data_IF_740725877065
#
_entry.id   IF_740725877065
#
_cell.length_a   1.000
_cell.length_b   1.000
_cell.length_c   1.000
_cell.angle_alpha   90.00
_cell.angle_beta   90.00
_cell.angle_gamma   90.00
#
_symmetry.space_group_name_H-M   'P 1'
#
loop_
_entity.id
_entity.type
_entity.pdbx_description
1 polymer ?
#
# COMPACT_ATOMS: atom_id res chain seq x y z
N UNK A 1 11.57 -20.34 27.41
CA UNK A 1 10.54 -19.95 27.58
C UNK A 1 10.04 -19.46 28.95
N UNK A 2 10.66 -18.38 29.04
CA UNK A 2 9.80 -17.97 30.27
C UNK A 2 8.82 -16.36 29.95
N UNK A 3 8.36 -15.95 30.91
CA UNK A 3 7.82 -14.76 30.86
C UNK A 3 8.60 -13.79 31.56
N UNK A 4 8.27 -12.32 30.84
CA UNK A 4 9.49 -11.58 31.70
C UNK A 4 8.34 -10.24 31.84
N UNK A 5 7.91 -9.86 32.73
CA UNK A 5 6.91 -8.46 33.19
C UNK A 5 7.70 -7.63 33.22
N UNK A 6 7.36 -6.39 32.38
CA UNK A 6 7.45 -4.96 32.25
C UNK A 6 6.16 -4.36 33.00
N UNK A 7 6.61 -3.07 34.05
CA UNK A 7 7.51 -3.40 35.02
C UNK A 7 7.86 -3.93 36.16
N UNK A 8 7.26 -5.42 36.52
CA UNK A 8 7.79 -5.48 37.39
C UNK A 8 8.48 -6.58 38.11
N UNK A 9 9.07 -6.88 36.44
CA UNK A 9 10.58 -7.84 36.81
C UNK A 9 11.54 -7.50 36.08
N UNK A 10 11.01 -6.42 35.45
CA UNK A 10 11.82 -5.73 34.91
C UNK A 10 11.50 -4.03 34.89
N UNK A 11 12.68 -3.05 35.30
CA UNK A 11 11.83 -1.47 35.34
C UNK A 11 11.71 -0.94 33.72
N UNK A 12 12.00 -1.54 32.46
CA UNK A 12 11.49 -1.26 31.56
C UNK A 12 11.82 -2.17 30.70
N UNK A 13 11.04 -1.47 29.15
CA UNK A 13 11.04 -2.66 28.01
C UNK A 13 12.91 -3.38 27.86
N UNK A 14 13.28 -2.59 27.77
CA UNK A 14 14.81 -2.82 27.30
C UNK A 14 15.12 -4.19 27.79
N UNK A 15 15.22 -3.54 29.37
CA UNK A 15 15.90 -4.39 30.26
C UNK A 15 15.56 -5.75 30.18
N UNK A 16 14.19 -5.84 30.01
CA UNK A 16 13.65 -7.22 29.20
C UNK A 16 13.94 -7.82 28.17
N UNK A 17 14.44 -6.77 27.16
CA UNK A 17 14.80 -7.54 26.10
C UNK A 17 16.01 -7.84 25.78
N UNK A 18 16.95 -7.29 26.83
CA UNK A 18 18.36 -7.67 26.98
C UNK A 18 18.40 -8.60 27.67
N UNK A 19 17.24 -9.25 28.80
CA UNK A 19 17.72 -10.76 29.26
C UNK A 19 17.50 -11.66 28.78
N UNK A 20 15.83 -11.13 27.88
CA UNK A 20 15.11 -12.63 27.12
C UNK A 20 15.90 -13.49 26.18
N UNK A 21 15.75 -14.40 25.75
CA UNK A 21 16.48 -15.58 25.50
C UNK A 21 15.15 -16.17 24.47
N UNK A 22 15.64 -16.90 23.08
CA UNK A 22 14.84 -17.99 22.01
C UNK A 22 13.55 -18.30 23.13
N UNK A 23 12.43 -17.70 22.60
CA UNK A 23 11.29 -18.43 22.76
C UNK A 23 10.16 -17.55 23.84
N UNK A 24 10.96 -17.21 24.24
CA UNK A 24 10.27 -15.78 25.78
C UNK A 24 9.68 -15.21 25.18
N UNK A 25 8.65 -14.30 26.22
CA UNK A 25 7.52 -13.55 25.75
C UNK A 25 7.74 -12.38 27.17
N UNK A 26 7.60 -10.76 26.75
CA UNK A 26 7.91 -9.58 27.41
C UNK A 26 6.26 -9.48 27.41
N UNK A 27 5.70 -9.50 28.63
CA UNK A 27 4.59 -9.08 28.52
C UNK A 27 4.70 -7.21 29.50
N UNK A 28 4.31 -6.52 28.54
CA UNK A 28 4.37 -5.03 29.31
C UNK A 28 3.02 -4.74 29.80
N UNK A 29 3.34 -3.96 30.94
CA UNK A 29 1.76 -3.46 31.61
C UNK A 29 1.59 -2.36 31.24
N UNK A 30 -0.03 -1.27 31.57
CA UNK A 30 -0.68 -0.52 31.10
C UNK A 30 0.63 0.52 31.38
N UNK A 31 0.67 1.80 31.01
CA UNK A 31 1.72 2.57 31.17
C UNK A 31 2.49 3.52 29.67
N UNK A 32 3.10 4.57 29.79
CA UNK A 32 3.67 5.28 28.95
C UNK A 32 5.14 4.62 28.79
N UNK A 33 6.19 4.40 27.59
CA UNK A 33 7.67 4.73 27.93
C UNK A 33 8.37 5.00 27.06
N UNK A 34 9.13 5.97 27.61
CA UNK A 34 9.40 7.01 26.75
C UNK A 34 10.57 6.67 25.62
N UNK A 35 11.35 5.61 26.23
CA UNK A 35 12.73 5.53 25.82
C UNK A 35 12.22 4.51 24.43
N UNK A 36 13.35 4.72 23.32
CA UNK A 36 13.72 3.90 22.11
C UNK A 36 13.50 2.26 22.78
N UNK A 37 13.26 1.26 21.68
CA UNK A 37 13.86 -0.02 22.03
C UNK A 37 14.43 -0.69 21.10
N UNK A 38 15.90 -1.02 20.78
CA UNK A 38 16.32 -1.93 20.08
C UNK A 38 16.48 -3.16 20.67
N UNK A 39 15.74 -4.52 19.53
CA UNK A 39 15.64 -5.31 19.48
C UNK A 39 16.43 -6.38 18.44
N UNK A 40 17.15 -6.92 19.45
CA UNK A 40 18.80 -7.98 18.83
C UNK A 40 18.44 -9.17 19.15
N UNK A 41 17.17 -9.64 19.88
CA UNK A 41 16.96 -11.48 20.00
C UNK A 41 16.08 -11.90 19.11
N UNK A 42 16.71 -12.92 18.86
CA UNK A 42 15.68 -13.68 17.77
C UNK A 42 14.69 -14.32 18.58
N UNK A 43 13.48 -14.51 18.35
CA UNK A 43 12.40 -15.76 18.43
C UNK A 43 11.61 -15.20 19.62
N UNK A 44 11.63 -13.60 20.21
CA UNK A 44 10.85 -13.23 21.02
C UNK A 44 9.35 -12.58 20.58
N UNK A 45 8.77 -12.73 21.90
CA UNK A 45 7.64 -12.01 21.34
C UNK A 45 7.34 -10.73 22.32
N UNK A 46 7.01 -9.85 22.10
CA UNK A 46 6.93 -8.40 22.71
C UNK A 46 5.34 -8.26 22.67
N UNK A 47 4.88 -8.37 24.03
CA UNK A 47 3.10 -7.96 23.72
C UNK A 47 2.72 -6.96 25.10
N UNK A 48 1.75 -5.56 24.87
CA UNK A 48 1.09 -5.54 25.84
C UNK A 48 0.53 -6.97 26.76
N UNK A 49 0.21 -6.81 27.69
CA UNK A 49 -1.18 -7.08 28.68
C UNK A 49 -2.29 -6.98 28.38
N UNK A 50 -3.14 -8.34 28.42
CA UNK A 50 -4.66 -8.34 27.41
C UNK A 50 -4.78 -7.36 28.42
N UNK A 51 -5.80 -6.41 27.46
CA UNK A 51 -6.75 -5.05 27.59
C UNK A 51 -6.27 -4.23 28.33
N UNK A 52 -4.86 -4.03 28.62
CA UNK A 52 -3.71 -2.83 28.87
C UNK A 52 -3.78 -1.88 27.67
N UNK A 53 -3.37 -1.10 28.19
CA UNK A 53 -3.24 0.56 27.01
C UNK A 53 -1.81 0.42 27.20
N UNK A 54 -0.21 0.29 26.45
CA UNK A 54 0.94 0.27 25.96
C UNK A 54 0.93 1.24 25.27
N UNK A 55 1.91 2.27 25.59
CA UNK A 55 2.02 3.19 24.67
C UNK A 55 3.87 3.67 24.69
N UNK A 56 4.29 3.57 23.60
CA UNK A 56 6.10 3.95 23.89
C UNK A 56 5.52 5.14 22.94
N UNK A 57 6.15 6.29 23.56
CA UNK A 57 5.87 7.71 22.90
C UNK A 57 7.44 8.33 23.66
N UNK A 58 7.75 9.16 22.03
CA UNK A 58 9.15 9.70 21.74
C UNK A 58 8.81 11.02 22.52
N UNK A 59 7.81 11.82 22.56
CA UNK A 59 8.16 13.03 23.08
C UNK A 59 8.55 14.18 22.01
N UNK A 60 9.54 14.19 21.41
CA UNK A 60 10.19 15.21 20.70
C UNK A 60 10.19 14.79 19.04
N UNK A 61 9.56 13.51 18.73
CA UNK A 61 9.24 13.45 16.92
C UNK A 61 10.79 13.01 16.57
N UNK A 62 11.32 12.88 17.29
CA UNK A 62 12.81 12.24 17.04
C UNK A 62 13.29 10.93 17.12
N UNK A 63 14.05 10.16 16.82
CA UNK A 63 14.91 8.46 17.30
C UNK A 63 14.05 8.02 16.19
N UNK A 64 13.75 6.33 16.89
CA UNK A 64 12.87 5.41 16.60
C UNK A 64 12.45 4.64 17.73
N UNK A 65 11.03 4.67 17.98
CA UNK A 65 10.04 3.76 18.92
C UNK A 65 11.02 2.56 19.04
N UNK A 66 10.88 1.28 17.66
CA UNK A 66 11.02 0.02 17.94
C UNK A 66 11.90 -0.38 16.93
N UNK A 67 13.54 -0.19 17.20
CA UNK A 67 14.44 -0.87 16.10
C UNK A 67 14.35 -2.45 16.31
N UNK A 68 13.91 -3.22 14.93
CA UNK A 68 14.51 -4.59 14.56
C UNK A 68 15.36 -4.56 13.45
N UNK A 69 16.66 -4.43 14.00
CA UNK A 69 17.50 -4.26 13.05
C UNK A 69 18.69 -5.68 13.13
N UNK A 70 18.61 -6.07 14.31
CA UNK A 70 19.69 -7.46 14.61
C UNK A 70 18.21 -8.98 15.17
N UNK A 71 17.18 -8.46 14.45
CA UNK A 71 16.68 -10.15 14.76
C UNK A 71 15.60 -10.66 13.99
N UNK A 72 15.44 -11.72 13.93
CA UNK A 72 14.32 -12.52 13.45
C UNK A 72 13.22 -13.06 14.05
N UNK A 73 12.44 -13.52 13.38
CA UNK A 73 11.28 -14.23 14.39
C UNK A 73 10.55 -13.57 15.44
N UNK A 74 10.74 -12.34 15.44
CA UNK A 74 10.38 -11.26 16.88
C UNK A 74 8.65 -11.03 16.58
N UNK A 75 7.89 -11.23 17.41
CA UNK A 75 5.91 -11.09 17.39
C UNK A 75 6.34 -9.79 18.15
N UNK A 76 5.84 -8.37 17.52
CA UNK A 76 5.07 -7.19 17.86
C UNK A 76 3.92 -7.24 18.37
N UNK A 77 3.38 -7.46 19.39
CA UNK A 77 2.01 -7.38 19.38
C UNK A 77 0.97 -6.13 20.79
N UNK A 78 -0.06 -5.68 20.05
CA UNK A 78 -1.01 -5.17 21.00
C UNK A 78 -0.25 -3.26 21.38
N UNK A 79 0.54 -2.69 21.00
CA UNK A 79 1.09 -1.57 21.00
C UNK A 79 1.08 -0.58 20.39
N UNK A 80 0.85 0.72 21.58
CA UNK A 80 0.97 2.21 20.67
C UNK A 80 2.11 2.57 20.54
N UNK A 81 2.77 2.85 19.34
CA UNK A 81 4.05 4.28 19.60
C UNK A 81 3.90 5.25 18.67
N UNK A 82 4.31 5.72 19.09
CA UNK A 82 3.85 8.03 18.63
C UNK A 82 4.94 8.57 19.02
N UNK A 83 4.68 9.81 18.15
CA UNK A 83 5.85 11.18 18.98
C UNK A 83 7.64 10.51 18.77
N UNK A 84 7.48 9.55 17.47
CA UNK A 84 9.05 9.11 17.19
C UNK A 84 9.15 9.72 15.74
N UNK A 85 10.68 10.12 15.41
CA UNK A 85 10.63 10.03 13.93
C UNK A 85 9.86 9.53 13.22
N UNK A 86 10.48 7.72 13.64
CA UNK A 86 9.95 6.47 13.39
C UNK A 86 9.03 5.42 13.82
N UNK A 87 8.14 5.15 13.94
CA UNK A 87 7.41 4.25 15.25
C UNK A 87 8.03 2.62 15.40
N UNK A 88 8.24 2.20 14.05
CA UNK A 88 9.10 0.87 13.86
C UNK A 88 10.18 1.40 12.90
N UNK A 89 11.38 0.84 12.87
CA UNK A 89 12.26 0.22 11.62
C UNK A 89 12.60 -0.80 11.77
N UNK A 90 11.94 -1.50 10.60
CA UNK A 90 12.04 -3.16 10.55
C UNK A 90 13.19 -3.60 9.41
N UNK A 91 14.37 -4.01 10.33
CA UNK A 91 15.17 -4.31 8.91
C UNK A 91 15.65 -5.78 8.74
N UNK A 92 15.03 -6.19 9.83
CA UNK A 92 15.46 -7.58 10.35
C UNK A 92 13.89 -8.56 9.49
N UNK A 93 14.85 -9.65 8.98
CA UNK A 93 13.45 -10.36 8.27
C UNK A 93 12.37 -11.30 8.92
N UNK A 94 11.66 -11.92 8.55
CA UNK A 94 11.01 -13.18 9.19
C UNK A 94 10.18 -12.63 10.47
N UNK A 95 9.76 -11.17 10.66
CA UNK A 95 9.33 -10.99 11.87
C UNK A 95 7.83 -10.73 11.34
N UNK A 96 6.93 -10.36 12.65
CA UNK A 96 5.18 -10.07 13.03
C UNK A 96 4.99 -9.03 13.75
N UNK A 97 4.37 -8.06 13.21
CA UNK A 97 4.21 -6.72 13.61
C UNK A 97 2.39 -7.08 13.66
N UNK A 98 1.57 -6.96 14.35
CA UNK A 98 0.27 -7.59 14.76
C UNK A 98 -0.67 -6.36 15.90
N UNK A 99 -1.72 -5.93 15.24
CA UNK A 99 -2.32 -5.09 15.66
C UNK A 99 -1.60 -4.19 16.61
N UNK A 100 -0.57 -3.26 16.07
CA UNK A 100 0.19 -1.90 16.65
C UNK A 100 -0.49 -1.11 15.81
N UNK A 101 -0.26 0.32 16.47
CA UNK A 101 -0.98 1.82 15.99
C UNK A 101 0.58 2.35 16.13
N UNK A 102 0.76 2.05 14.88
CA UNK A 102 2.17 3.00 14.97
C UNK A 102 1.27 4.74 14.12
N UNK A 103 1.28 5.41 15.61
CA UNK A 103 0.73 6.99 14.71
C UNK A 103 1.00 8.49 15.08
N UNK A 104 0.97 9.46 14.58
CA UNK A 104 1.46 11.00 15.34
C UNK A 104 3.33 10.86 15.18
N UNK A 105 3.80 9.82 14.21
CA UNK A 105 4.96 9.88 13.82
C UNK A 105 5.92 11.16 12.64
N UNK A 106 6.70 11.73 13.18
CA UNK A 106 7.36 12.68 12.70
C UNK A 106 7.82 12.23 11.56
N UNK A 107 8.12 11.35 10.74
CA UNK A 107 8.64 10.46 9.45
C UNK A 107 7.34 9.35 8.86
N UNK A 108 7.76 8.53 9.49
CA UNK A 108 7.34 7.00 9.38
C UNK A 108 6.46 6.51 10.16
N UNK A 109 5.12 5.57 9.83
CA UNK A 109 4.73 4.27 10.89
C UNK A 109 5.83 3.92 11.35
N UNK A 110 6.13 2.68 9.71
CA UNK A 110 6.94 1.75 9.78
C UNK A 110 7.67 2.27 8.40
N UNK A 111 9.36 1.75 8.88
CA UNK A 111 10.45 2.16 7.92
C UNK A 111 10.63 0.12 7.54
N UNK A 112 9.85 -0.18 6.72
CA UNK A 112 10.46 -1.37 6.61
C UNK A 112 11.24 -2.01 5.34
N UNK A 113 12.49 -2.46 6.16
CA UNK A 113 13.69 -3.07 4.87
C UNK A 113 14.14 -4.47 4.73
N UNK A 114 13.49 -5.01 5.87
CA UNK A 114 13.54 -6.02 5.69
C UNK A 114 12.71 -7.24 4.85
N UNK A 115 13.11 -8.32 4.68
CA UNK A 115 12.27 -9.44 3.80
C UNK A 115 11.40 -10.39 4.48
N UNK A 116 10.12 -10.94 3.78
CA UNK A 116 9.56 -12.24 4.77
C UNK A 116 8.75 -11.69 5.90
N UNK A 117 8.39 -10.24 6.11
CA UNK A 117 8.09 -10.12 7.14
C UNK A 117 6.44 -9.45 7.37
N UNK A 118 5.37 -10.17 7.69
CA UNK A 118 4.13 -9.72 8.32
C UNK A 118 3.79 -8.51 8.99
N UNK A 119 2.61 -7.22 8.68
CA UNK A 119 1.93 -6.13 9.26
C UNK A 119 0.50 -6.36 8.67
N UNK A 120 0.09 -6.71 10.07
CA UNK A 120 -1.44 -7.42 10.10
C UNK A 120 -1.87 -6.62 11.06
N UNK A 121 -3.19 -6.44 10.69
CA UNK A 121 -4.14 -5.44 11.45
C UNK A 121 -4.03 -4.38 12.73
N UNK A 122 -2.96 -3.66 11.85
CA UNK A 122 -2.40 -2.71 12.36
C UNK A 122 -2.80 -1.01 11.85
N UNK A 123 -2.82 -0.03 13.11
CA UNK A 123 -3.21 1.31 12.48
C UNK A 123 -2.09 2.02 12.10
N UNK A 124 -1.69 3.10 11.11
CA UNK A 124 -0.93 3.63 10.60
C UNK A 124 -1.31 4.84 10.23
N UNK A 125 -1.64 5.74 11.06
CA UNK A 125 -2.06 6.56 11.16
C UNK A 125 -1.32 8.09 11.44
N UNK A 126 -1.61 9.46 10.70
CA UNK A 126 -1.35 10.80 11.50
C UNK A 126 0.12 10.83 10.80
N UNK A 127 0.86 10.13 10.75
CA UNK A 127 2.48 9.96 10.30
C UNK A 127 2.48 11.34 8.71
N UNK A 128 3.77 12.09 9.29
CA UNK A 128 4.18 13.07 8.84
C UNK A 128 4.50 13.08 7.30
N UNK A 129 4.89 11.91 7.09
CA UNK A 129 5.13 11.21 5.90
C UNK A 129 4.16 10.44 5.57
N UNK A 130 4.52 9.38 5.78
CA UNK A 130 4.04 7.58 5.02
C UNK A 130 3.34 6.76 6.29
N UNK A 131 2.59 6.06 6.24
CA UNK A 131 2.09 4.77 6.90
C UNK A 131 3.30 3.69 6.96
N UNK A 132 4.02 3.22 5.73
CA UNK A 132 4.97 2.68 5.62
C UNK A 132 5.72 3.20 4.40
N UNK A 133 6.99 3.31 4.54
CA UNK A 133 7.76 2.88 3.45
C UNK A 133 8.77 1.46 3.49
N UNK A 134 9.06 1.60 2.08
CA UNK A 134 8.87 0.15 1.86
C UNK A 134 9.88 -0.17 1.23
N UNK A 135 10.93 -0.87 1.44
CA UNK A 135 12.31 -0.96 0.71
C UNK A 135 12.95 -2.51 0.36
N UNK A 136 12.12 -3.66 1.11
CA UNK A 136 12.46 -5.15 1.49
C UNK A 136 11.24 -6.02 0.05
N UNK A 137 11.38 -7.40 0.09
CA UNK A 137 10.40 -8.12 -0.64
C UNK A 137 9.81 -9.02 0.05
N UNK A 138 8.88 -9.76 -0.47
CA UNK A 138 8.63 -11.29 -0.02
C UNK A 138 7.58 -10.73 1.18
N UNK A 139 7.45 -9.22 1.68
CA UNK A 139 6.66 -8.77 2.93
C UNK A 139 5.31 -9.01 2.54
N UNK A 140 4.13 -9.67 3.60
CA UNK A 140 2.77 -9.40 3.49
C UNK A 140 2.45 -8.20 4.23
N UNK A 141 1.58 -7.20 4.05
CA UNK A 141 0.79 -6.26 4.68
C UNK A 141 -0.58 -6.60 4.35
N UNK A 142 -0.92 -7.19 5.25
CA UNK A 142 -2.73 -7.45 5.41
C UNK A 142 -3.48 -6.80 6.97
N UNK A 143 -4.65 -6.82 5.72
CA UNK A 143 -5.86 -6.02 6.94
C UNK A 143 -5.38 -4.98 7.55
N UNK A 144 -4.77 -4.14 7.07
CA UNK A 144 -4.31 -2.68 7.97
C UNK A 144 -5.14 -1.42 7.59
N UNK A 145 -5.27 -0.75 9.10
CA UNK A 145 -6.17 0.66 8.53
C UNK A 145 -4.99 1.68 8.28
N UNK A 146 -4.94 2.54 7.43
CA UNK A 146 -3.46 3.39 7.06
C UNK A 146 -4.51 4.52 6.11
N UNK A 147 -4.24 5.89 7.31
CA UNK A 147 -5.26 6.72 7.23
C UNK A 147 -4.49 7.97 7.18
N UNK A 148 -4.84 9.11 7.05
CA UNK A 148 -4.15 10.59 7.10
C UNK A 148 -2.76 11.05 7.64
N UNK A 149 -1.98 10.08 6.36
CA UNK A 149 -0.73 10.25 6.26
C UNK A 149 -0.24 11.38 5.09
N UNK A 150 0.94 11.63 5.54
CA UNK A 150 0.64 13.19 4.84
C UNK A 150 1.22 12.99 2.96
N UNK A 151 1.85 12.47 3.06
CA UNK A 151 2.39 12.23 1.82
C UNK A 151 2.01 10.70 1.00
N UNK A 152 1.39 9.54 1.77
CA UNK A 152 2.26 8.07 1.35
C UNK A 152 1.10 7.09 2.14
N UNK A 153 0.12 6.21 1.79
CA UNK A 153 -0.48 5.08 2.33
C UNK A 153 1.09 4.28 3.01
N UNK A 154 1.04 3.39 1.78
CA UNK A 154 2.08 2.19 1.29
C UNK A 154 3.24 3.12 0.48
N UNK A 155 4.23 3.58 0.43
CA UNK A 155 5.34 3.65 -0.71
C UNK A 155 6.52 2.92 -0.74
N UNK A 156 6.94 2.69 -1.66
CA UNK A 156 8.63 2.59 -2.06
C UNK A 156 9.36 3.47 -3.11
N UNK A 157 10.23 4.78 -2.26
CA UNK A 157 10.59 5.46 -2.60
C UNK A 157 12.50 5.27 -3.02
N UNK A 158 12.58 3.62 -3.16
CA UNK A 158 14.52 3.47 -3.65
C UNK A 158 14.09 1.73 -3.45
N UNK A 159 15.45 1.50 -3.67
CA UNK A 159 15.62 0.23 -3.61
C UNK A 159 14.74 -1.15 -4.76
N UNK A 160 14.77 -2.14 -4.42
CA UNK A 160 14.45 -3.14 -4.73
C UNK A 160 12.97 -3.85 -4.32
N UNK A 161 11.33 -3.56 -4.03
CA UNK A 161 10.51 -4.12 -3.27
C UNK A 161 9.89 -4.85 -3.87
N UNK A 162 10.00 -5.87 -4.43
CA UNK A 162 9.65 -7.12 -5.36
C UNK A 162 8.85 -8.10 -4.51
N UNK A 163 8.43 -9.34 -5.29
CA UNK A 163 7.06 -10.22 -4.79
C UNK A 163 6.46 -9.59 -3.48
N UNK A 164 6.25 -8.45 -3.14
CA UNK A 164 5.47 -8.23 -1.76
C UNK A 164 3.53 -8.13 -1.86
N UNK A 165 2.93 -8.91 -1.18
CA UNK A 165 1.82 -8.81 -0.87
C UNK A 165 1.20 -7.80 -0.30
N UNK A 166 0.42 -6.57 -1.22
CA UNK A 166 -1.03 -5.78 -0.06
C UNK A 166 -1.80 -6.35 -0.46
N UNK A 167 -2.84 -6.87 1.10
CA UNK A 167 -3.86 -7.17 0.75
C UNK A 167 -5.11 -7.00 1.97
N UNK A 168 -5.88 -6.78 1.66
CA UNK A 168 -7.10 -6.05 2.15
C UNK A 168 -6.78 -4.97 3.29
N UNK A 169 -6.36 -4.04 2.47
CA UNK A 169 -5.93 -2.84 3.46
C UNK A 169 -7.09 -1.87 3.24
N UNK A 170 -7.27 -0.57 4.45
CA UNK A 170 -8.20 0.36 3.83
C UNK A 170 -7.46 1.25 4.19
N UNK A 171 -6.59 2.01 3.11
CA UNK A 171 -5.89 3.35 2.40
C UNK A 171 -6.67 5.10 2.18
N UNK A 172 -6.76 5.29 3.08
CA UNK A 172 -7.17 6.69 2.98
C UNK A 172 -6.64 8.42 3.61
N UNK A 173 -7.19 9.34 2.72
CA UNK A 173 -6.96 10.71 2.92
C UNK A 173 -5.27 10.57 2.99
N UNK A 174 -4.71 10.62 2.27
CA UNK A 174 -3.27 10.26 1.72
C UNK A 174 -3.00 11.07 0.46
N UNK A 175 -1.90 11.57 -0.02
CA UNK A 175 -1.48 12.29 -1.58
C UNK A 175 -1.68 11.27 -2.75
N UNK A 176 -0.94 10.40 -2.12
CA UNK A 176 -0.60 9.02 -2.55
C UNK A 176 -1.50 7.37 -1.91
N UNK A 177 -2.28 6.62 -2.43
CA UNK A 177 -2.18 5.60 -1.01
C UNK A 177 -0.67 4.66 -1.36
N UNK A 178 -0.65 4.00 -2.85
CA UNK A 178 0.30 3.04 -3.17
C UNK A 178 1.14 3.88 -4.05
N UNK A 179 2.26 4.27 -3.71
CA UNK A 179 3.32 4.97 -4.39
C UNK A 179 4.20 4.07 -5.01
N UNK A 180 5.05 3.39 -6.15
CA UNK A 180 6.10 2.42 -6.32
C UNK A 180 6.99 3.34 -7.17
N UNK A 181 7.79 3.92 -6.24
CA UNK A 181 8.67 4.68 -7.43
C UNK A 181 10.07 4.37 -8.15
N UNK A 182 10.24 2.98 -7.61
CA UNK A 182 11.45 2.32 -7.82
C UNK A 182 11.09 1.33 -9.45
N UNK A 183 11.69 1.84 -10.13
CA UNK A 183 11.96 0.86 -11.71
C UNK A 183 12.02 -0.52 -11.76
N UNK A 184 12.88 -1.05 -10.54
CA UNK A 184 13.57 -2.39 -9.96
C UNK A 184 12.68 -2.97 -9.42
N UNK A 185 11.62 -2.76 -8.68
CA UNK A 185 9.89 -3.03 -8.24
C UNK A 185 9.63 -4.10 -9.25
N UNK A 186 9.26 -5.28 -9.03
CA UNK A 186 8.77 -6.13 -9.78
C UNK A 186 7.80 -7.08 -9.13
N UNK A 187 7.01 -7.61 -9.58
CA UNK A 187 6.10 -8.68 -8.58
C UNK A 187 5.36 -8.68 -7.66
N UNK A 188 5.19 -7.32 -7.85
CA UNK A 188 4.06 -6.95 -6.32
C UNK A 188 2.79 -7.29 -6.53
N UNK A 189 1.59 -7.89 -5.66
CA UNK A 189 0.50 -7.97 -5.63
C UNK A 189 -0.41 -6.76 -4.51
N UNK A 190 -0.79 -6.31 -5.25
CA UNK A 190 -1.98 -5.42 -4.55
C UNK A 190 -3.25 -5.60 -5.03
N UNK A 191 -4.04 -6.63 -4.25
CA UNK A 191 -5.45 -7.08 -4.18
C UNK A 191 -6.20 -6.60 -2.75
N UNK A 192 -7.99 -6.52 -3.30
CA UNK A 192 -8.89 -6.45 -2.50
C UNK A 192 -8.42 -5.99 -1.31
N UNK A 193 -7.54 -4.83 -1.76
CA UNK A 193 -7.69 -3.51 -1.40
C UNK A 193 -8.92 -2.12 -1.46
N UNK A 194 -8.66 -1.11 -0.18
CA UNK A 194 -10.33 -0.33 -0.16
C UNK A 194 -9.40 1.01 -0.23
N UNK A 195 -9.48 1.82 -1.26
CA UNK A 195 -8.64 2.99 -1.23
C UNK A 195 -9.85 4.18 -1.67
N UNK A 196 -9.91 5.20 -0.61
CA UNK A 196 -11.01 6.10 -0.40
C UNK A 196 -10.79 7.57 -0.18
N UNK A 197 -10.97 8.29 -0.66
CA UNK A 197 -10.61 9.91 -0.30
C UNK A 197 -8.79 10.39 -0.41
N UNK A 198 -8.85 9.93 -1.70
CA UNK A 198 -6.87 9.83 -1.50
C UNK A 198 -6.45 10.84 -2.96
N UNK A 199 -5.40 11.75 -3.03
CA UNK A 199 -5.23 12.39 -4.20
C UNK A 199 -5.28 11.33 -5.57
N UNK A 200 -4.49 10.56 -5.14
CA UNK A 200 -4.67 9.37 -6.03
C UNK A 200 -4.25 7.95 -5.29
N UNK A 201 -5.04 7.02 -6.30
CA UNK A 201 -4.72 5.74 -5.42
C UNK A 201 -3.35 5.12 -5.51
N UNK A 202 -2.78 4.54 -6.93
CA UNK A 202 -1.73 4.30 -7.20
C UNK A 202 -0.97 5.06 -7.93
N UNK A 203 0.19 5.08 -8.13
CA UNK A 203 1.11 5.34 -8.72
C UNK A 203 2.59 4.73 -8.97
N UNK A 204 2.62 3.56 -10.24
CA UNK A 204 3.22 2.58 -10.21
C UNK A 204 4.24 3.01 -11.28
N UNK A 205 5.87 3.14 -10.85
CA UNK A 205 7.07 3.24 -11.73
C UNK A 205 7.53 1.61 -11.79
N UNK A 206 7.31 0.82 -11.04
CA UNK A 206 7.23 -0.57 -11.13
C UNK A 206 7.02 -1.25 -11.94
N UNK A 207 7.74 -2.46 -12.97
CA UNK A 207 6.85 -3.01 -13.59
C UNK A 207 6.84 -4.05 -12.98
N UNK A 208 6.13 -5.34 -14.29
CA UNK A 208 5.32 -6.39 -13.55
C UNK A 208 4.71 -6.90 -12.14
N UNK A 209 3.67 -5.44 -12.15
CA UNK A 209 3.29 -5.55 -10.65
C UNK A 209 1.62 -6.37 -11.07
N UNK A 210 0.94 -6.36 -10.38
CA UNK A 210 -0.35 -6.89 -10.37
C UNK A 210 -1.37 -6.05 -9.58
N UNK A 211 -2.37 -5.07 -10.01
CA UNK A 211 -3.20 -4.65 -9.22
C UNK A 211 -4.55 -5.37 -9.55
N UNK A 212 -5.18 -5.40 -8.52
CA UNK A 212 -6.15 -6.81 -8.37
C UNK A 212 -7.49 -6.58 -7.50
N UNK A 213 -8.49 -6.59 -8.43
CA UNK A 213 -10.15 -6.22 -6.96
C UNK A 213 -9.84 -5.76 -5.93
N UNK A 214 -9.45 -4.47 -6.71
CA UNK A 214 -9.54 -3.48 -5.61
C UNK A 214 -10.44 -2.43 -5.65
N UNK A 215 -11.07 -2.00 -4.58
CA UNK A 215 -12.09 -0.42 -4.49
C UNK A 215 -11.06 0.58 -4.14
N UNK A 216 -11.75 1.37 -5.62
CA UNK A 216 -10.81 2.94 -5.38
C UNK A 216 -12.18 3.54 -5.75
N UNK A 217 -12.27 4.76 -4.68
CA UNK A 217 -13.49 5.60 -4.70
C UNK A 217 -12.77 6.58 -4.57
N UNK A 218 -13.78 8.08 -5.17
CA UNK A 218 -13.48 9.36 -4.62
C UNK A 218 -12.03 9.88 -4.64
N UNK A 219 -10.74 9.62 -5.44
CA UNK A 219 -9.64 10.43 -5.65
C UNK A 219 -9.89 12.06 -6.24
N UNK A 220 -9.20 12.64 -5.62
CA UNK A 220 -9.24 13.70 -6.15
C UNK A 220 -8.62 13.98 -7.14
N UNK A 221 -7.30 13.17 -7.78
CA UNK A 221 -6.96 13.01 -8.85
C UNK A 221 -7.36 11.86 -9.64
N UNK A 222 -6.20 11.12 -10.03
CA UNK A 222 -5.97 9.69 -10.47
C UNK A 222 -6.84 8.57 -9.65
N UNK A 223 -7.43 7.50 -10.61
CA UNK A 223 -7.33 6.51 -9.83
C UNK A 223 -5.90 5.93 -9.76
N UNK A 224 -5.86 5.03 -11.21
CA UNK A 224 -4.88 4.51 -11.11
C UNK A 224 -3.72 5.06 -12.26
N UNK A 225 -2.13 5.39 -12.01
CA UNK A 225 -1.22 5.86 -12.76
C UNK A 225 -0.15 4.97 -12.99
N UNK A 226 -0.07 4.25 -14.43
CA UNK A 226 0.91 3.21 -14.88
C UNK A 226 1.97 3.56 -15.46
N UNK A 227 3.22 3.90 -15.07
CA UNK A 227 4.40 4.91 -15.87
C UNK A 227 5.44 3.38 -16.53
N UNK A 228 5.09 2.29 -15.88
CA UNK A 228 6.14 1.19 -16.67
C UNK A 228 5.28 0.26 -17.01
N UNK A 229 6.59 -0.41 -17.57
CA UNK A 229 5.79 -1.77 -18.66
C UNK A 229 5.46 -3.18 -17.58
N UNK A 230 4.31 -3.79 -18.67
CA UNK A 230 4.16 -5.00 -17.63
C UNK A 230 3.37 -5.24 -17.26
N UNK A 231 2.81 -3.94 -15.99
CA UNK A 231 1.92 -4.24 -15.16
C UNK A 231 0.40 -4.48 -15.42
N UNK A 232 -0.13 -5.03 -14.62
CA UNK A 232 -1.19 -5.88 -14.39
C UNK A 232 -2.68 -5.03 -13.78
N UNK A 233 -3.92 -4.48 -14.11
CA UNK A 233 -4.93 -3.87 -13.73
C UNK A 233 -5.96 -4.76 -14.03
N UNK A 234 -6.46 -5.54 -13.18
CA UNK A 234 -7.29 -6.67 -13.28
C UNK A 234 -8.54 -6.70 -12.48
N UNK A 235 -9.57 -6.38 -12.90
CA UNK A 235 -11.12 -6.51 -11.72
C UNK A 235 -11.39 -5.38 -10.84
N UNK A 236 -10.68 -4.76 -10.78
CA UNK A 236 -10.70 -3.59 -10.00
C UNK A 236 -11.91 -2.52 -10.25
N UNK A 237 -12.67 -2.21 -8.89
CA UNK A 237 -13.77 -1.35 -9.26
C UNK A 237 -12.98 0.05 -9.48
N UNK A 238 -13.16 1.20 -10.19
CA UNK A 238 -12.74 2.40 -9.75
C UNK A 238 -13.62 3.96 -9.88
N UNK A 239 -14.49 4.45 -9.53
CA UNK A 239 -15.02 5.51 -9.28
C UNK A 239 -14.70 6.57 -8.87
N UNK A 240 -15.34 7.72 -8.99
CA UNK A 240 -15.34 9.19 -8.56
C UNK A 240 -13.97 9.74 -8.44
N UNK A 241 -13.10 9.40 -9.82
CA UNK A 241 -11.83 9.74 -9.43
C UNK A 241 -11.90 10.71 -10.81
N UNK A 242 -10.99 11.91 -10.76
CA UNK A 242 -10.84 13.02 -11.93
C UNK A 242 -10.43 12.02 -13.23
N UNK A 243 -9.04 11.11 -13.32
CA UNK A 243 -9.36 10.00 -14.38
C UNK A 243 -9.62 8.27 -13.94
N UNK A 244 -9.94 7.71 -14.09
CA UNK A 244 -10.29 6.88 -13.95
C UNK A 244 -8.67 5.62 -13.90
N UNK A 245 -8.07 5.49 -15.42
CA UNK A 245 -6.70 5.14 -15.31
C UNK A 245 -5.61 5.60 -16.15
N UNK A 246 -4.63 5.70 -16.15
CA UNK A 246 -3.83 6.49 -17.13
C UNK A 246 -2.62 5.40 -17.08
N UNK A 247 -2.22 5.72 -18.59
CA UNK A 247 -1.32 4.38 -19.16
C UNK A 247 -0.48 5.01 -20.04
N UNK A 248 0.70 5.31 -19.02
CA UNK A 248 2.15 5.89 -19.66
C UNK A 248 2.76 4.66 -20.25
N UNK A 249 2.87 3.45 -19.10
CA UNK A 249 3.81 2.50 -19.72
C UNK A 249 3.35 1.31 -20.48
N UNK A 250 4.47 0.59 -21.66
CA UNK A 250 3.78 -0.15 -22.48
C UNK A 250 3.68 -1.91 -22.23
N UNK A 251 2.46 -2.59 -22.93
CA UNK A 251 2.47 -3.60 -22.76
C UNK A 251 1.90 -4.10 -21.32
N UNK A 252 1.10 -3.25 -20.77
CA UNK A 252 0.27 -3.32 -19.83
C UNK A 252 -1.44 -3.83 -20.15
N UNK A 253 -1.77 -4.97 -19.09
CA UNK A 253 -3.06 -5.35 -19.47
C UNK A 253 -3.56 -4.32 -18.75
N UNK A 254 -5.15 -3.90 -18.86
CA UNK A 254 -6.31 -3.81 -18.59
C UNK A 254 -7.75 -4.56 -18.51
N UNK A 255 -7.49 -5.31 -17.79
CA UNK A 255 -8.76 -6.77 -17.98
C UNK A 255 -9.93 -6.64 -16.91
N UNK A 256 -10.96 -6.21 -17.14
CA UNK A 256 -12.27 -7.07 -16.36
C UNK A 256 -12.47 -5.68 -15.04
N UNK A 257 -11.97 -4.65 -15.65
CA UNK A 257 -12.02 -3.26 -14.55
C UNK A 257 -13.73 -2.88 -14.62
N UNK A 258 -13.86 -2.16 -13.67
CA UNK A 258 -15.29 -0.99 -13.60
C UNK A 258 -15.32 0.06 -13.28
N UNK A 259 -15.10 1.14 -14.65
CA UNK A 259 -14.49 2.05 -14.42
C UNK A 259 -15.70 3.29 -14.45
N UNK A 260 -15.78 3.75 -13.48
CA UNK A 260 -17.22 4.71 -13.89
C UNK A 260 -17.17 5.90 -12.84
N UNK A 261 -18.19 6.70 -13.14
CA UNK A 261 -18.52 8.24 -12.59
C UNK A 261 -16.96 8.85 -12.14
N UNK A 262 -16.17 9.22 -13.41
CA UNK A 262 -14.74 9.50 -13.01
C UNK A 262 -15.14 10.88 -14.33
N UNK A 263 -14.46 12.38 -13.72
CA UNK A 263 -14.67 13.58 -14.04
C UNK A 263 -13.87 13.83 -15.15
N UNK A 264 -13.28 13.24 -15.71
CA UNK A 264 -12.41 13.17 -17.17
C UNK A 264 -12.59 11.50 -17.79
N UNK A 265 -11.51 11.44 -18.08
CA UNK A 265 -11.37 9.98 -18.49
C UNK A 265 -11.44 8.83 -18.00
N UNK A 266 -12.12 7.87 -18.34
CA UNK A 266 -12.34 6.44 -17.64
C UNK A 266 -10.85 5.93 -17.90
N UNK A 267 -10.18 5.80 -18.98
CA UNK A 267 -9.08 5.26 -19.77
C UNK A 267 -8.24 6.07 -20.23
N UNK A 268 -7.12 6.87 -20.05
CA UNK A 268 -6.76 7.89 -20.87
C UNK A 268 -5.25 7.02 -20.97
N UNK A 269 -4.76 6.69 -22.27
CA UNK A 269 -3.89 5.45 -23.18
C UNK A 269 -2.45 6.75 -23.82
N UNK A 270 -1.91 7.13 -23.26
CA UNK A 270 -0.71 8.06 -24.18
C UNK A 270 0.67 7.20 -24.16
N UNK A 271 0.38 5.50 -24.52
CA UNK A 271 1.77 4.76 -24.62
C UNK A 271 1.64 3.74 -25.62
N UNK A 272 2.17 2.88 -26.35
CA UNK A 272 1.86 1.84 -27.23
C UNK A 272 1.73 0.27 -26.80
N UNK A 273 0.85 -0.42 -27.19
CA UNK A 273 1.30 -2.15 -27.19
C UNK A 273 0.77 -2.36 -25.91
N UNK A 274 -0.54 -1.63 -25.80
CA UNK A 274 -1.29 -2.22 -24.21
C UNK A 274 -2.67 -3.32 -24.80
N UNK A 275 -3.36 -3.71 -23.75
CA UNK A 275 -4.27 -4.30 -24.31
C UNK A 275 -5.65 -3.86 -23.27
N UNK A 276 -6.77 -3.50 -23.51
CA UNK A 276 -8.06 -3.22 -22.62
C UNK A 276 -8.53 -3.79 -22.92
N UNK A 277 -9.09 -5.28 -22.25
CA UNK A 277 -10.01 -6.40 -22.66
C UNK A 277 -11.44 -6.02 -21.82
N UNK A 278 -12.77 -6.77 -21.72
CA UNK A 278 -13.66 -6.76 -20.70
C UNK A 278 -13.84 -5.84 -19.43
N UNK A 279 -13.27 -4.62 -19.97
CA UNK A 279 -13.71 -3.64 -19.23
C UNK A 279 -15.35 -3.39 -19.23
N UNK A 280 -16.08 -2.71 -18.01
CA UNK A 280 -17.01 -1.63 -18.02
C UNK A 280 -16.44 -0.68 -17.47
N UNK A 281 -17.19 0.56 -18.85
CA UNK A 281 -16.77 1.57 -18.93
C UNK A 281 -17.92 2.53 -19.12
N UNK A 282 -18.03 3.19 -18.03
CA UNK A 282 -19.34 3.93 -18.29
C UNK A 282 -19.12 5.85 -17.58
N UNK A 283 -20.67 6.38 -17.75
CA UNK A 283 -20.51 7.59 -16.98
C UNK A 283 -19.55 8.68 -16.69
N UNK A 284 -18.73 8.28 -17.65
CA UNK A 284 -16.95 9.40 -17.43
C UNK A 284 -17.13 10.52 -18.70
N UNK A 285 -16.50 11.70 -18.52
CA UNK A 285 -17.03 12.08 -19.90
C UNK A 285 -16.50 11.96 -20.99
N UNK A 286 -15.11 11.07 -21.18
CA UNK A 286 -14.54 10.27 -22.53
C UNK A 286 -14.59 8.86 -21.63
N UNK A 287 -14.97 7.65 -22.40
CA UNK A 287 -14.52 6.28 -21.84
C UNK A 287 -13.09 6.08 -22.14
N UNK A 288 -12.58 5.79 -23.02
CA UNK A 288 -11.29 5.34 -23.55
C UNK A 288 -10.94 6.19 -24.54
N UNK A 289 -9.43 7.24 -24.45
CA UNK A 289 -8.92 8.23 -24.87
C UNK A 289 -7.72 7.61 -25.25
N UNK A 290 -7.23 7.46 -26.63
CA UNK A 290 -5.91 7.10 -27.03
C UNK A 290 -4.94 7.88 -27.92
N UNK A 291 -3.83 8.14 -27.38
CA UNK A 291 -3.11 8.72 -28.14
C UNK A 291 -1.22 8.07 -28.60
N UNK A 292 -1.63 6.88 -27.97
CA UNK A 292 -0.85 5.75 -28.55
C UNK A 292 -1.33 5.16 -29.61
N UNK A 293 0.12 3.90 -29.65
CA UNK A 293 -0.19 3.33 -31.48
C UNK A 293 -0.15 1.79 -30.91
N UNK A 294 -0.53 0.69 -31.75
CA UNK A 294 -0.74 -0.30 -31.83
C UNK A 294 -1.30 -1.20 -30.11
N UNK A 295 -2.23 -0.63 -29.84
CA UNK A 295 -2.69 -0.97 -28.67
C UNK A 295 -4.22 -1.96 -28.90
N UNK A 296 -4.67 -2.59 -28.59
CA UNK A 296 -5.63 -3.71 -28.57
C UNK A 296 -6.85 -3.40 -27.22
N UNK A 297 -7.81 -2.77 -28.22
CA UNK A 297 -9.47 -2.75 -27.34
C UNK A 297 -10.47 -3.03 -27.79
N UNK A 298 -10.61 -4.82 -26.97
CA UNK A 298 -11.46 -5.33 -27.52
C UNK A 298 -12.31 -5.87 -26.54
N UNK A 299 -13.47 -6.82 -26.84
CA UNK A 299 -14.77 -7.04 -25.96
C UNK A 299 -15.21 -6.39 -24.34
N UNK A 300 -14.74 -5.40 -24.79
CA UNK A 300 -15.18 -3.78 -23.79
C UNK A 300 -17.20 -3.22 -23.98
N UNK A 301 -17.07 -3.09 -22.51
CA UNK A 301 -18.75 -2.39 -22.59
C UNK A 301 -18.07 -1.05 -22.41
N UNK A 302 -18.49 -0.29 -23.27
CA UNK A 302 -18.31 1.50 -23.29
C UNK A 302 -19.68 2.18 -23.73
N UNK A 303 -20.11 2.66 -22.14
CA UNK A 303 -21.75 3.35 -22.72
C UNK A 303 -21.96 4.61 -21.90
N UNK A 304 -23.04 5.45 -21.95
CA UNK A 304 -22.76 6.13 -21.55
C UNK A 304 -21.94 7.32 -20.73
N UNK A 305 -21.20 7.68 -21.69
CA UNK A 305 -20.06 8.49 -21.74
C UNK A 305 -20.68 10.05 -22.00
N UNK A 306 -20.06 11.12 -21.51
CA UNK A 306 -20.92 12.47 -21.65
C UNK A 306 -20.32 12.88 -23.81
N UNK A 307 -18.67 12.87 -23.58
CA UNK A 307 -18.36 13.64 -24.74
C UNK A 307 -18.24 12.14 -25.88
N UNK A 308 -17.81 11.55 -25.44
CA UNK A 308 -17.23 10.34 -26.27
C UNK A 308 -17.23 8.73 -25.84
N UNK A 309 -17.81 7.53 -26.65
CA UNK A 309 -17.23 6.28 -25.58
C UNK A 309 -15.35 5.98 -26.03
N UNK A 310 -14.96 6.21 -27.13
CA UNK A 310 -13.65 5.81 -27.99
C UNK A 310 -13.39 7.38 -28.88
N UNK A 311 -12.06 8.04 -28.27
CA UNK A 311 -11.35 8.62 -28.93
C UNK A 311 -10.22 8.16 -29.23
N UNK A 312 -10.14 7.78 -30.60
CA UNK A 312 -8.78 7.01 -31.48
C UNK A 312 -7.47 8.26 -32.61
N UNK A 313 -6.28 8.64 -31.52
CA UNK A 313 -5.50 9.83 -32.21
C UNK A 313 -4.21 9.36 -32.53
N UNK A 314 -4.07 8.14 -32.44
CA UNK A 314 -2.86 7.03 -32.28
C UNK A 314 -3.10 6.38 -33.83
N UNK A 315 -2.02 5.48 -34.47
CA UNK A 315 -2.10 4.46 -35.58
C UNK A 315 -2.18 3.35 -35.38
N UNK A 316 -2.76 2.60 -36.33
CA UNK A 316 -2.33 1.00 -35.92
C UNK A 316 -3.05 0.38 -34.44
N UNK A 317 -3.79 0.82 -34.31
CA UNK A 317 -4.69 1.18 -32.92
C UNK A 317 -5.86 -0.43 -33.06
N UNK A 318 -5.94 -1.56 -32.84
CA UNK A 318 -7.26 -2.26 -32.76
C UNK A 318 -8.32 -2.60 -32.08
N UNK A 319 -9.01 -1.86 -32.65
CA UNK A 319 -10.38 -1.51 -31.97
C UNK A 319 -11.48 -2.85 -32.53
N UNK A 320 -12.12 -3.65 -31.90
CA UNK A 320 -13.22 -4.41 -32.39
C UNK A 320 -13.43 -4.96 -31.13
N UNK A 321 -15.03 -5.48 -31.54
CA UNK A 321 -15.88 -6.14 -30.79
C UNK A 321 -16.15 -5.59 -29.08
N UNK A 322 -15.70 -4.42 -29.21
CA UNK A 322 -16.41 -3.50 -28.24
C UNK A 322 -17.74 -3.16 -28.19
N UNK A 323 -18.91 -3.13 -27.05
CA UNK A 323 -20.13 -2.98 -26.92
C UNK A 323 -20.03 -1.32 -26.86
N UNK A 324 -20.65 -0.49 -27.95
CA UNK A 324 -20.48 0.90 -27.43
C UNK A 324 -21.70 1.46 -28.05
N UNK A 325 -22.63 1.76 -26.16
CA UNK A 325 -24.25 2.30 -26.08
C UNK A 325 -25.20 0.85 -26.72
N UNK A 326 -25.00 0.16 -27.30
CA UNK A 326 -25.18 -1.58 -27.33
C UNK A 326 -25.40 -1.77 -28.56
N UNK A 327 -24.35 -1.31 -29.49
CA UNK A 327 -23.54 -1.27 -30.29
C UNK A 327 -22.28 -2.14 -31.11
N UNK A 328 -22.05 -3.36 -31.66
CA UNK A 328 -20.67 -3.64 -31.65
C UNK A 328 -20.22 -2.89 -32.95
N UNK A 329 -18.75 -2.34 -32.26
CA UNK A 329 -17.93 -1.75 -32.64
C UNK A 329 -16.11 -2.25 -32.82
#
# INVERSE_FOLDING_TARGET
MAILIVPTDFPNIQSAVDAASPGDTILIQEGIYPNSVIVNKNNITIKAMDNELVELNGVTDEGIGIDISGAEKVLLQDLRISNFSIGIFLRGDNNSIVNVRCVSNGRYGILLRGNANKIEECVLATNNLSGINMFGSDNAIKNNIINLNTIGGIINVGGKACENLIENNSIRFSRVAIGWYSSDSSGNIFKENLFNDNENAFIMYGKCNNIQQNILIGTSKTGIIINNSYNKVINNNISSSLDGIIIQGTNTSVIGNIIQSNVQDGINVLSDSNLFQRNIINSNNIGVSITGNFNSINDNVISGNELFNIVNKGTDNNIFSNITDGKVV
#
